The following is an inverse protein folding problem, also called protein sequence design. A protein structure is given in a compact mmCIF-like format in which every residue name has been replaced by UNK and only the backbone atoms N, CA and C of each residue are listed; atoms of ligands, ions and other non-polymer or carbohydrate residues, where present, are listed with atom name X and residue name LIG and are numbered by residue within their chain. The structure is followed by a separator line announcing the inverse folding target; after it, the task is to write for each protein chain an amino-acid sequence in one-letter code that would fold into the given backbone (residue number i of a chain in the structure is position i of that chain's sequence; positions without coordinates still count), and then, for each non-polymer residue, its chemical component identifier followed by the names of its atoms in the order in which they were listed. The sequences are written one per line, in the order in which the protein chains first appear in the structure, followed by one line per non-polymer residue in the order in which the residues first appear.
data_IF_170378978388
#
_entry.id   IF_170378978388
#
_cell.length_a   1.000
_cell.length_b   1.000
_cell.length_c   1.000
_cell.angle_alpha   90.00
_cell.angle_beta   90.00
_cell.angle_gamma   90.00
#
_symmetry.space_group_name_H-M   'P 1'
#
loop_
_entity.id
_entity.type
_entity.pdbx_description
1 polymer ?
#
# COMPACT_ATOMS: atom_id res chain seq x y z
N UNK A 1 21.49 -39.44 15.71
CA UNK A 1 20.26 -38.73 14.21
C UNK A 1 19.17 -39.18 14.16
N UNK A 2 18.44 -40.42 14.37
CA UNK A 2 16.72 -40.34 14.19
C UNK A 2 16.07 -39.90 15.39
N UNK A 3 16.57 -39.64 16.94
CA UNK A 3 15.81 -38.49 17.36
C UNK A 3 15.88 -37.38 17.20
N UNK A 4 16.67 -36.48 16.24
CA UNK A 4 16.69 -35.45 15.84
C UNK A 4 15.99 -35.23 14.46
N UNK A 5 15.92 -36.11 14.00
CA UNK A 5 14.59 -36.18 12.82
C UNK A 5 13.22 -36.27 12.83
N UNK A 6 13.29 -37.01 14.04
CA UNK A 6 11.76 -36.92 14.56
C UNK A 6 11.70 -35.92 15.47
N UNK A 7 12.59 -34.91 15.81
CA UNK A 7 12.04 -33.58 16.61
C UNK A 7 11.79 -32.78 15.54
N UNK A 8 12.74 -32.41 14.69
CA UNK A 8 12.66 -31.82 13.30
C UNK A 8 11.40 -32.15 12.58
N UNK A 9 10.63 -32.86 12.34
CA UNK A 9 9.68 -33.61 11.63
C UNK A 9 8.13 -33.09 12.41
N UNK A 10 8.59 -32.97 13.77
CA UNK A 10 7.44 -32.97 14.95
C UNK A 10 7.41 -31.41 14.62
N UNK A 11 8.30 -30.42 14.28
CA UNK A 11 8.21 -29.18 14.45
C UNK A 11 7.66 -28.59 13.25
N UNK A 12 8.42 -29.20 12.77
CA UNK A 12 7.57 -28.86 10.76
C UNK A 12 5.91 -29.30 11.08
N UNK A 13 5.87 -29.84 11.48
CA UNK A 13 4.23 -30.41 11.50
C UNK A 13 3.36 -29.31 12.17
N UNK A 14 4.13 -28.99 13.66
CA UNK A 14 3.50 -27.66 14.72
C UNK A 14 3.51 -26.61 13.89
N UNK A 15 4.36 -26.18 12.92
CA UNK A 15 4.07 -25.26 12.18
C UNK A 15 3.13 -24.90 11.02
N UNK A 16 3.08 -25.73 10.57
CA UNK A 16 2.05 -26.57 9.84
C UNK A 16 0.39 -26.35 10.04
N UNK A 17 0.24 -27.52 11.42
CA UNK A 17 -0.82 -26.67 12.39
C UNK A 17 -1.15 -25.08 12.85
N UNK A 18 -0.06 -24.99 12.98
CA UNK A 18 -0.35 -23.20 13.21
C UNK A 18 -0.91 -22.51 11.92
N UNK A 19 -0.66 -22.94 10.62
CA UNK A 19 -1.30 -22.45 9.66
C UNK A 19 -2.79 -22.86 9.27
N UNK A 20 -3.14 -23.86 10.05
CA UNK A 20 -4.07 -24.64 9.66
C UNK A 20 -5.48 -23.87 10.51
N UNK A 21 -4.99 -23.43 11.82
CA UNK A 21 -5.07 -22.91 13.07
C UNK A 21 -5.64 -21.46 12.47
N UNK A 22 -4.98 -20.57 11.73
CA UNK A 22 -4.98 -19.49 11.25
C UNK A 22 -5.57 -18.94 10.14
N UNK A 23 -6.01 -20.18 9.45
CA UNK A 23 -7.13 -20.70 8.72
C UNK A 23 -8.73 -20.53 8.76
N UNK A 24 -8.70 -21.55 10.19
CA UNK A 24 -9.52 -22.08 10.80
C UNK A 24 -10.07 -20.60 11.47
N UNK A 25 -9.15 -19.79 12.41
CA UNK A 25 -10.06 -18.36 12.52
C UNK A 25 -10.46 -17.68 11.68
N UNK A 26 -9.50 -17.62 10.30
CA UNK A 26 -10.25 -16.74 9.19
C UNK A 26 -11.26 -17.57 8.71
N UNK A 27 -11.84 -19.05 9.04
CA UNK A 27 -13.71 -19.50 8.26
C UNK A 27 -14.00 -18.78 9.04
N UNK A 28 -14.02 -19.05 10.27
CA UNK A 28 -14.60 -19.01 11.44
C UNK A 28 -15.20 -17.52 11.73
N UNK A 29 -14.52 -16.94 11.62
CA UNK A 29 -14.99 -15.57 11.60
C UNK A 29 -15.60 -14.86 10.49
N UNK A 30 -15.32 -15.37 8.80
CA UNK A 30 -16.39 -15.26 7.68
C UNK A 30 -17.44 -15.58 8.00
N UNK A 31 -18.23 -17.06 8.67
CA UNK A 31 -19.03 -17.52 8.78
C UNK A 31 -20.06 -17.38 9.67
N UNK A 32 -19.47 -16.79 10.42
CA UNK A 32 -20.01 -15.69 11.90
C UNK A 32 -20.54 -14.28 11.20
N UNK A 33 -19.60 -13.67 10.38
CA UNK A 33 -20.33 -12.13 9.74
C UNK A 33 -21.20 -12.51 8.65
N UNK A 34 -21.02 -13.68 7.67
CA UNK A 34 -22.60 -14.15 6.90
C UNK A 34 -23.73 -14.22 7.70
N UNK A 35 -23.40 -14.87 9.21
CA UNK A 35 -24.97 -14.60 9.82
C UNK A 35 -25.39 -13.74 10.94
N UNK A 36 -24.39 -12.46 10.28
CA UNK A 36 -24.59 -11.53 10.92
C UNK A 36 -24.74 -12.43 13.05
N UNK A 37 -23.24 -12.82 13.18
CA UNK A 37 -23.36 -13.20 15.04
C UNK A 37 -22.18 -12.47 15.67
N UNK A 38 -22.58 -12.00 16.33
CA UNK A 38 -21.48 -11.86 17.76
C UNK A 38 -20.30 -12.83 18.07
N UNK A 39 -19.47 -12.69 17.94
CA UNK A 39 -18.62 -13.62 18.91
C UNK A 39 -18.28 -13.63 20.43
N UNK A 40 -18.46 -13.52 20.90
CA UNK A 40 -18.35 -14.04 22.72
C UNK A 40 -16.75 -14.63 23.22
N UNK A 41 -16.68 -13.93 23.69
CA UNK A 41 -14.91 -14.25 24.51
C UNK A 41 -15.21 -14.48 26.26
N UNK A 42 -14.95 -14.70 26.29
CA UNK A 42 -14.94 -15.46 28.29
C UNK A 42 -13.63 -15.24 28.73
N UNK A 43 -13.45 -14.94 29.64
CA UNK A 43 -12.48 -14.02 30.19
C UNK A 43 -12.77 -14.69 31.18
N UNK A 44 -11.52 -15.44 32.32
CA UNK A 44 -11.71 -16.68 33.47
C UNK A 44 -10.29 -15.49 34.19
N UNK A 45 -10.10 -15.38 34.84
CA UNK A 45 -9.06 -15.36 36.00
C UNK A 45 -8.11 -16.17 35.85
N UNK A 46 -6.43 -15.78 35.39
CA UNK A 46 -5.43 -17.30 35.63
C UNK A 46 -4.99 -17.12 36.49
N UNK A 47 -5.18 -18.41 37.33
CA UNK A 47 -4.58 -18.24 38.78
C UNK A 47 -5.30 -18.13 39.94
N UNK A 48 -6.81 -18.35 40.09
CA UNK A 48 -7.24 -19.37 41.19
C UNK A 48 -8.29 -20.84 40.94
N UNK A 49 -7.55 -21.36 41.60
CA UNK A 49 -8.67 -23.18 41.41
C UNK A 49 -9.61 -22.82 40.82
N UNK A 50 -10.33 -23.88 40.53
CA UNK A 50 -11.63 -23.89 39.75
C UNK A 50 -12.78 -23.79 40.89
N UNK A 51 -13.09 -22.92 41.05
CA UNK A 51 -14.42 -22.73 42.20
C UNK A 51 -15.36 -22.64 41.02
N UNK A 52 -16.45 -22.73 41.25
CA UNK A 52 -18.06 -22.76 40.09
C UNK A 52 -17.62 -21.16 40.31
N UNK A 53 -17.63 -20.21 40.77
CA UNK A 53 -17.81 -18.70 41.42
C UNK A 53 -17.10 -17.55 40.48
N UNK A 54 -15.91 -17.95 39.95
CA UNK A 54 -15.29 -16.70 39.57
C UNK A 54 -16.24 -15.84 38.44
N UNK A 55 -16.03 -14.77 38.49
CA UNK A 55 -16.41 -13.68 37.62
C UNK A 55 -15.87 -13.78 36.17
N UNK A 56 -16.98 -14.63 35.19
CA UNK A 56 -16.41 -14.52 33.96
C UNK A 56 -17.30 -13.44 32.91
N UNK A 57 -15.97 -12.49 33.00
CA UNK A 57 -16.19 -11.58 31.93
C UNK A 57 -16.37 -11.79 30.44
N UNK A 58 -17.94 -11.63 29.79
CA UNK A 58 -18.04 -11.68 28.20
C UNK A 58 -17.80 -10.62 28.06
N UNK A 59 -17.32 -11.00 26.36
CA UNK A 59 -16.98 -9.31 25.68
C UNK A 59 -17.53 -10.35 24.33
N UNK A 60 -18.90 -8.90 24.13
CA UNK A 60 -19.45 -9.54 22.41
C UNK A 60 -18.26 -8.56 21.53
N UNK A 61 -17.38 -9.12 20.82
CA UNK A 61 -16.48 -8.58 19.62
C UNK A 61 -17.49 -8.81 18.83
N UNK A 62 -16.75 -8.00 17.14
CA UNK A 62 -17.19 -8.38 15.69
C UNK A 62 -16.31 -9.15 15.20
N UNK A 63 -17.05 -9.96 14.51
CA UNK A 63 -15.89 -11.42 14.33
C UNK A 63 -14.23 -10.28 13.97
N UNK A 64 -14.11 -9.64 13.09
CA UNK A 64 -12.70 -9.44 13.24
C UNK A 64 -12.19 -8.91 13.86
N UNK A 65 -12.49 -8.14 14.98
CA UNK A 65 -12.12 -8.26 16.21
C UNK A 65 -11.27 -9.22 16.87
N UNK A 66 -12.57 -9.97 16.82
CA UNK A 66 -12.01 -11.93 17.20
C UNK A 66 -10.96 -11.92 16.54
N UNK A 67 -11.27 -12.17 15.34
CA UNK A 67 -10.05 -13.02 14.23
C UNK A 67 -8.80 -12.18 14.98
N UNK A 68 -8.63 -11.12 15.13
CA UNK A 68 -7.27 -10.14 14.89
C UNK A 68 -6.78 -10.57 16.18
N UNK A 69 -7.50 -10.69 17.67
CA UNK A 69 -7.12 -10.98 19.12
C UNK A 69 -6.93 -12.77 19.09
N UNK A 70 -7.47 -13.19 18.39
CA UNK A 70 -7.11 -14.82 18.23
C UNK A 70 -5.78 -15.45 17.77
N UNK A 71 -5.68 -14.60 16.68
CA UNK A 71 -4.21 -14.38 16.34
C UNK A 71 -3.56 -13.64 16.56
N UNK A 72 -3.58 -13.16 17.35
CA UNK A 72 -2.41 -12.10 18.33
C UNK A 72 -2.14 -13.01 19.59
N UNK A 73 -3.23 -13.80 19.95
CA UNK A 73 -2.82 -14.98 21.05
C UNK A 73 -2.19 -16.23 20.17
N UNK A 74 -2.17 -16.90 19.23
CA UNK A 74 -1.74 -17.58 18.21
C UNK A 74 0.01 -16.90 18.19
N UNK A 75 -0.01 -16.07 17.24
CA UNK A 75 1.19 -15.01 17.26
C UNK A 75 2.34 -15.08 18.75
N UNK A 76 1.34 -14.86 20.14
CA UNK A 76 2.34 -14.98 20.95
C UNK A 76 2.84 -16.61 21.64
N UNK A 77 2.13 -17.62 21.11
CA UNK A 77 2.28 -18.50 21.15
C UNK A 77 3.63 -18.70 20.66
N UNK A 78 3.65 -18.40 19.37
CA UNK A 78 4.58 -18.52 18.35
C UNK A 78 6.05 -18.05 18.48
N UNK A 79 6.15 -16.80 18.80
CA UNK A 79 7.00 -15.71 18.77
C UNK A 79 7.49 -15.75 20.28
N UNK A 80 6.74 -15.92 21.33
CA UNK A 80 6.49 -15.50 22.74
C UNK A 80 5.88 -14.07 22.75
N UNK A 81 5.76 -13.41 23.84
CA UNK A 81 5.34 -12.40 24.69
C UNK A 81 5.81 -11.15 25.13
N UNK A 82 6.94 -11.54 25.19
CA UNK A 82 8.08 -10.86 26.01
C UNK A 82 8.41 -11.06 26.88
N UNK A 83 7.93 -11.77 28.09
CA UNK A 83 7.61 -11.84 29.09
C UNK A 83 8.20 -13.69 29.60
N UNK A 84 7.97 -14.58 28.77
CA UNK A 84 8.23 -15.77 28.81
C UNK A 84 9.27 -16.09 27.65
N UNK A 85 10.45 -17.03 28.29
CA UNK A 85 11.32 -17.87 27.44
C UNK A 85 11.11 -19.17 26.53
N UNK A 86 9.80 -19.07 26.82
CA UNK A 86 9.77 -20.99 26.08
C UNK A 86 8.23 -20.48 25.01
N UNK A 87 8.74 -20.20 23.71
CA UNK A 87 8.15 -20.17 22.58
C UNK A 87 8.72 -21.26 21.55
N UNK A 88 7.97 -21.24 20.25
CA UNK A 88 8.06 -21.97 19.61
C UNK A 88 9.41 -21.95 18.93
N UNK A 89 9.33 -20.02 18.73
CA UNK A 89 10.76 -20.12 17.83
C UNK A 89 11.87 -19.95 19.00
N UNK A 90 11.92 -19.80 20.15
CA UNK A 90 12.77 -19.86 20.79
C UNK A 90 13.15 -21.44 21.13
N UNK A 91 12.42 -22.51 20.90
CA UNK A 91 13.02 -24.11 20.64
C UNK A 91 13.81 -24.17 19.28
N UNK A 92 13.32 -23.67 18.53
CA UNK A 92 13.87 -23.77 17.17
C UNK A 92 15.38 -23.07 17.20
N UNK A 93 15.57 -21.69 17.65
CA UNK A 93 17.17 -21.21 17.77
C UNK A 93 17.37 -22.02 18.38
N UNK A 94 17.29 -22.44 19.69
CA UNK A 94 18.23 -23.47 20.53
C UNK A 94 18.43 -24.67 20.11
N UNK A 95 17.79 -25.37 19.05
CA UNK A 95 17.78 -26.72 18.60
C UNK A 95 18.72 -26.67 17.03
N UNK A 96 18.59 -25.37 16.67
CA UNK A 96 19.71 -24.86 15.84
C UNK A 96 21.08 -24.55 16.21
N UNK A 97 21.18 -24.03 17.12
CA UNK A 97 22.54 -23.65 17.47
C UNK A 97 22.79 -24.75 18.26
N UNK A 98 22.15 -25.68 18.96
CA UNK A 98 23.11 -27.40 19.74
C UNK A 98 23.45 -27.91 18.24
N UNK A 99 22.63 -27.79 17.33
CA UNK A 99 22.97 -29.18 16.18
C UNK A 99 24.09 -27.87 15.15
N UNK A 100 24.38 -26.65 15.19
CA UNK A 100 25.50 -26.23 14.78
C UNK A 100 26.61 -26.27 14.80
N UNK A 101 26.58 -26.45 16.92
CA UNK A 101 27.74 -27.04 17.90
C UNK A 101 27.96 -28.18 17.50
N UNK A 102 27.01 -29.20 17.69
CA UNK A 102 27.69 -30.62 17.67
C UNK A 102 28.30 -30.59 16.15
N UNK A 103 28.10 -30.66 15.03
CA UNK A 103 28.35 -30.13 13.61
C UNK A 103 29.73 -29.56 13.61
N UNK A 104 29.91 -28.71 14.27
CA UNK A 104 31.29 -27.69 14.58
C UNK A 104 32.71 -28.95 15.51
N UNK A 105 32.28 -29.64 16.20
CA UNK A 105 33.19 -30.62 16.48
C UNK A 105 33.29 -32.12 15.63
N UNK A 106 34.72 -32.15 14.97
CA UNK A 106 35.15 -32.83 14.52
C UNK A 106 34.88 -34.75 15.12
N UNK A 107 34.13 -35.28 14.43
CA UNK A 107 34.07 -36.69 15.22
C UNK A 107 35.46 -37.46 15.68
N UNK A 108 34.75 -38.22 17.07
CA UNK A 108 36.28 -39.40 16.99
C UNK A 108 36.75 -39.91 16.54
N UNK A 109 38.23 -40.12 16.86
CA UNK A 109 38.97 -41.02 15.59
C UNK A 109 38.65 -42.48 15.62
N UNK A 110 37.52 -43.41 16.61
CA UNK A 110 36.87 -44.53 16.29
C UNK A 110 35.83 -44.20 15.48
N UNK A 111 35.27 -43.15 15.48
CA UNK A 111 33.90 -42.71 14.51
C UNK A 111 33.75 -43.57 13.39
N UNK A 112 32.96 -44.33 12.80
CA UNK A 112 32.67 -45.30 11.76
C UNK A 112 33.08 -44.21 10.44
N UNK A 113 33.71 -44.31 9.24
CA UNK A 113 33.97 -43.57 8.21
C UNK A 113 32.46 -43.19 7.53
N UNK A 114 31.77 -43.65 7.77
CA UNK A 114 30.38 -43.68 6.99
C UNK A 114 29.85 -42.37 8.05
N UNK A 115 29.96 -41.96 8.73
CA UNK A 115 29.43 -41.13 9.37
C UNK A 115 30.60 -39.89 9.80
N UNK A 116 31.95 -39.84 9.11
CA UNK A 116 32.64 -38.77 9.00
C UNK A 116 32.31 -38.08 8.03
N UNK A 117 32.15 -36.68 7.82
CA UNK A 117 31.40 -36.08 6.78
C UNK A 117 32.21 -35.93 5.49
N UNK A 118 30.39 -35.28 4.59
CA UNK A 118 30.62 -35.30 2.99
C UNK A 118 30.71 -33.48 2.95
N UNK A 119 31.08 -33.03 2.09
CA UNK A 119 30.89 -31.32 1.71
C UNK A 119 29.67 -30.95 1.90
N UNK A 120 28.86 -31.51 2.53
CA UNK A 120 27.01 -31.07 2.62
C UNK A 120 26.39 -30.72 3.90
N UNK A 121 25.28 -29.56 4.09
CA UNK A 121 25.27 -29.98 5.37
C UNK A 121 24.04 -30.24 5.79
N UNK A 122 24.85 -31.00 6.76
CA UNK A 122 23.44 -31.78 7.85
C UNK A 122 22.42 -31.46 7.70
N UNK A 123 21.70 -32.77 7.27
CA UNK A 123 20.40 -32.93 6.94
C UNK A 123 19.30 -32.58 8.61
N UNK A 124 19.60 -32.74 9.67
CA UNK A 124 19.09 -31.92 10.69
C UNK A 124 19.05 -30.61 10.60
N UNK A 125 19.81 -29.96 10.49
CA UNK A 125 19.90 -28.35 10.18
C UNK A 125 18.94 -27.65 8.94
N UNK A 126 18.93 -28.57 8.04
CA UNK A 126 18.37 -28.45 6.97
C UNK A 126 16.67 -28.56 7.22
N UNK A 127 16.17 -29.54 8.11
CA UNK A 127 14.79 -29.55 8.67
C UNK A 127 14.62 -28.39 9.41
N UNK A 128 15.48 -27.76 10.07
CA UNK A 128 15.34 -26.80 11.56
C UNK A 128 15.07 -25.34 10.49
N UNK A 129 16.05 -25.27 9.35
CA UNK A 129 15.38 -24.33 8.58
C UNK A 129 14.14 -24.21 7.81
N UNK A 130 13.74 -25.55 7.18
CA UNK A 130 12.75 -25.59 6.47
C UNK A 130 11.46 -25.71 7.73
N UNK A 131 11.49 -26.01 8.97
CA UNK A 131 10.67 -25.52 10.17
C UNK A 131 10.59 -23.59 10.60
N UNK A 132 11.54 -23.49 10.46
CA UNK A 132 11.76 -21.85 10.03
C UNK A 132 11.27 -20.68 9.49
N UNK A 133 11.07 -21.52 8.01
CA UNK A 133 10.92 -21.23 6.92
C UNK A 133 9.22 -21.36 6.87
N UNK A 134 8.85 -22.27 7.57
CA UNK A 134 7.18 -22.79 7.32
C UNK A 134 6.31 -21.50 8.33
N UNK A 135 7.26 -21.06 9.51
CA UNK A 135 6.68 -20.38 10.23
C UNK A 135 6.72 -19.33 10.55
N UNK A 136 8.13 -18.74 9.18
CA UNK A 136 8.27 -17.25 8.69
C UNK A 136 6.98 -17.06 7.86
N UNK A 137 6.17 -18.11 6.96
CA UNK A 137 5.68 -17.96 6.04
C UNK A 137 3.95 -17.52 6.53
N UNK A 138 4.10 -18.01 7.61
CA UNK A 138 2.38 -17.98 8.30
C UNK A 138 1.57 -16.78 8.17
N UNK A 139 0.49 -16.61 7.94
CA UNK A 139 -0.44 -15.05 7.11
C UNK A 139 -1.13 -15.16 8.43
N UNK A 140 -0.18 -13.95 9.12
CA UNK A 140 -0.50 -13.37 10.79
C UNK A 140 -1.90 -12.31 10.38
N UNK A 141 -1.26 -11.65 9.49
CA UNK A 141 -2.87 -10.50 9.10
C UNK A 141 -4.11 -10.95 8.25
N UNK A 142 -5.04 -11.27 8.85
CA UNK A 142 -6.34 -10.94 7.97
C UNK A 142 -6.92 -10.53 6.88
N UNK A 143 -5.73 -10.49 5.84
CA UNK A 143 -5.64 -9.29 4.61
C UNK A 143 -6.04 -9.88 3.30
N UNK A 144 -6.12 -10.97 3.11
CA UNK A 144 -7.00 -11.47 2.24
C UNK A 144 -8.15 -12.40 2.08
N UNK A 145 -9.12 -12.44 3.31
CA UNK A 145 -10.36 -12.51 3.15
C UNK A 145 -11.22 -11.83 3.72
N UNK A 146 -10.51 -10.44 4.40
CA UNK A 146 -12.23 -9.97 4.85
C UNK A 146 -11.31 -8.42 4.27
N UNK A 147 -12.16 -8.12 3.49
CA UNK A 147 -12.41 -6.77 3.07
C UNK A 147 -12.12 -5.51 3.96
N UNK A 148 -11.34 -4.55 3.52
CA UNK A 148 -10.90 -4.02 4.66
C UNK A 148 -11.91 -3.22 5.86
N UNK A 149 -11.22 -3.35 7.38
CA UNK A 149 -11.98 -1.97 8.19
C UNK A 149 -11.01 -1.03 7.64
N UNK A 150 -11.88 -0.24 6.79
CA UNK A 150 -11.48 0.51 6.40
C UNK A 150 -11.58 2.22 6.95
N UNK A 151 -10.03 2.08 7.46
CA UNK A 151 -9.51 4.18 7.31
C UNK A 151 -8.71 3.98 6.27
N UNK A 152 -8.97 5.00 5.40
CA UNK A 152 -8.39 5.43 4.37
C UNK A 152 -8.41 6.63 4.14
N UNK A 153 -8.16 7.25 5.49
CA UNK A 153 -7.99 8.29 5.89
C UNK A 153 -6.15 8.56 5.36
N UNK A 154 -5.86 9.29 4.27
CA UNK A 154 -4.57 9.78 3.85
C UNK A 154 -3.94 10.03 4.84
N UNK A 155 -2.57 10.29 4.88
CA UNK A 155 -1.38 10.58 5.40
C UNK A 155 -1.63 12.12 5.05
N UNK A 156 -2.28 12.79 4.18
CA UNK A 156 -2.14 14.24 3.99
C UNK A 156 -3.22 15.00 4.97
N UNK A 157 -4.65 14.23 4.76
CA UNK A 157 -5.34 14.53 5.93
C UNK A 157 -5.20 14.55 7.15
N UNK A 158 -4.80 13.32 7.41
CA UNK A 158 -4.51 13.43 8.94
C UNK A 158 -3.49 14.71 9.11
N UNK A 159 -2.42 14.92 8.91
CA UNK A 159 -1.53 15.68 8.88
C UNK A 159 -1.50 17.27 8.97
N UNK A 160 -3.22 17.66 8.15
CA UNK A 160 -3.62 18.60 7.90
C UNK A 160 -4.43 19.08 9.41
N UNK A 161 -5.50 17.42 9.54
CA UNK A 161 -5.86 17.83 10.74
C UNK A 161 -5.10 18.18 11.84
N UNK A 162 -3.96 17.20 12.03
CA UNK A 162 -3.12 18.06 13.20
C UNK A 162 -2.84 19.23 13.22
N UNK A 163 -2.40 19.80 12.48
CA UNK A 163 -2.32 21.44 11.99
C UNK A 163 -3.07 22.00 12.73
N UNK A 164 -4.33 22.04 12.10
CA UNK A 164 -5.50 22.79 12.81
C UNK A 164 -5.35 22.19 14.10
N UNK A 165 -5.23 20.97 14.49
CA UNK A 165 -5.97 20.79 15.91
C UNK A 165 -4.98 21.42 17.32
N UNK A 166 -3.52 21.52 16.52
CA UNK A 166 -2.21 22.26 17.26
C UNK A 166 -2.46 23.71 16.94
N UNK A 167 -3.37 24.59 16.36
CA UNK A 167 -3.73 25.62 16.05
C UNK A 167 -5.02 25.77 16.82
N UNK A 168 -5.32 25.14 17.67
CA UNK A 168 -6.70 25.01 18.26
C UNK A 168 -8.14 25.46 17.42
N UNK A 169 -7.78 25.27 15.97
CA UNK A 169 -8.96 25.27 15.09
C UNK A 169 -10.21 24.14 15.17
N UNK A 170 -11.00 24.45 15.15
CA UNK A 170 -12.27 23.22 14.64
C UNK A 170 -12.48 22.71 13.27
N UNK A 171 -12.45 21.38 13.00
CA UNK A 171 -11.98 20.61 11.39
C UNK A 171 -12.77 19.27 11.93
N UNK A 172 -13.49 18.97 10.57
CA UNK A 172 -13.96 17.11 10.51
C UNK A 172 -13.44 16.83 9.34
N UNK A 173 -12.59 15.52 9.41
CA UNK A 173 -12.01 14.82 8.64
C UNK A 173 -13.01 13.46 8.13
N UNK A 174 -13.08 13.32 6.64
CA UNK A 174 -14.07 12.68 6.39
C UNK A 174 -13.12 11.26 5.96
N UNK A 175 -13.40 9.94 6.62
CA UNK A 175 -12.86 8.91 6.58
C UNK A 175 -13.89 7.80 5.73
N UNK A 176 -14.42 8.57 4.84
CA UNK A 176 -15.32 7.45 3.95
C UNK A 176 -15.47 6.74 3.23
N UNK A 177 -15.52 5.42 3.47
CA UNK A 177 -15.08 4.44 2.09
C UNK A 177 -15.15 4.98 0.70
N UNK A 178 -14.20 4.93 0.05
CA UNK A 178 -14.19 5.51 -1.44
C UNK A 178 -15.17 4.36 -1.63
N UNK A 179 -16.13 4.97 -3.22
CA UNK A 179 -17.04 3.91 -3.59
C UNK A 179 -16.33 3.35 -4.99
N UNK A 180 -14.71 3.07 -4.82
CA UNK A 180 -14.02 2.44 -5.41
C UNK A 180 -13.75 0.81 -5.38
N UNK A 181 -14.78 0.37 -5.86
CA UNK A 181 -15.37 -1.27 -5.36
C UNK A 181 -14.55 -1.60 -7.03
N UNK A 182 -13.18 -2.55 -6.95
CA UNK A 182 -13.01 -3.14 -7.79
C UNK A 182 -11.62 -2.63 -8.83
N UNK A 183 -10.93 -0.98 -8.64
CA UNK A 183 -10.10 -0.81 -9.83
C UNK A 183 -8.23 -0.98 -9.21
N UNK A 184 -7.60 -1.32 -10.09
CA UNK A 184 -6.16 -1.15 -9.72
C UNK A 184 -5.69 0.22 -9.59
N UNK A 185 -4.94 0.70 -8.26
CA UNK A 185 -3.72 1.47 -7.86
C UNK A 185 -2.63 1.24 -7.80
N UNK A 186 -1.65 1.49 -7.98
CA UNK A 186 -0.09 1.29 -7.40
C UNK A 186 -0.36 1.97 -6.17
N UNK A 187 -0.51 1.34 -5.02
CA UNK A 187 -0.14 1.73 -4.16
C UNK A 187 1.23 2.79 -3.77
N UNK A 188 0.66 3.66 -3.23
CA UNK A 188 1.56 5.00 -3.24
C UNK A 188 2.63 4.02 -2.43
N UNK A 189 4.12 4.15 -1.85
CA UNK A 189 4.86 4.18 -0.74
C UNK A 189 4.46 4.38 0.60
N UNK A 190 3.32 3.93 0.95
CA UNK A 190 2.65 4.24 2.28
C UNK A 190 3.53 4.58 2.64
N UNK A 191 3.46 5.80 3.88
CA UNK A 191 3.54 5.83 5.00
C UNK A 191 2.85 4.35 5.80
N UNK A 192 3.88 3.61 6.65
CA UNK A 192 3.13 2.55 7.04
C UNK A 192 1.60 2.64 8.02
N UNK A 193 1.18 2.08 8.16
CA UNK A 193 -0.16 1.87 8.37
C UNK A 193 -0.31 2.16 10.07
N UNK A 194 1.03 1.73 10.94
CA UNK A 194 1.19 2.00 11.88
C UNK A 194 1.18 3.45 12.66
N UNK A 195 1.71 4.02 11.21
CA UNK A 195 2.22 5.93 11.47
C UNK A 195 0.60 6.14 11.38
N UNK A 196 0.02 6.10 10.66
CA UNK A 196 -1.76 6.53 10.19
C UNK A 196 -2.42 6.32 11.72
N UNK A 197 -2.47 4.84 12.10
CA UNK A 197 -2.97 4.76 13.47
C UNK A 197 -3.16 5.52 14.99
N UNK A 198 -0.94 5.50 14.72
CA UNK A 198 -0.39 6.54 15.62
C UNK A 198 -0.87 7.73 15.98
N UNK A 199 -1.15 8.53 14.17
CA UNK A 199 -1.23 9.70 14.32
C UNK A 199 -2.87 10.19 14.69
N UNK A 200 -3.88 9.01 14.39
CA UNK A 200 -5.34 8.87 14.52
C UNK A 200 -5.42 9.14 16.11
N UNK A 201 -4.73 7.89 16.62
CA UNK A 201 -4.63 8.03 18.23
C UNK A 201 -4.57 9.04 18.93
N UNK A 202 -3.22 9.54 18.50
CA UNK A 202 -2.97 11.43 19.23
C UNK A 202 -4.00 12.38 18.81
N UNK A 203 -4.40 12.14 17.55
CA UNK A 203 -5.73 13.31 17.42
C UNK A 203 -6.41 12.89 18.19
N UNK A 204 -7.32 11.71 18.72
CA UNK A 204 -8.40 11.75 19.56
C UNK A 204 -7.83 11.43 20.97
N UNK A 205 -6.89 11.51 20.88
CA UNK A 205 -6.32 12.08 22.92
C UNK A 205 -5.92 13.71 22.73
N UNK A 206 -5.35 13.90 21.90
CA UNK A 206 -4.99 15.58 22.10
C UNK A 206 -6.10 17.04 21.77
N UNK A 207 -6.78 16.27 20.72
CA UNK A 207 -7.25 17.23 20.24
C UNK A 207 -9.31 17.00 19.90
N UNK A 208 -9.71 17.68 20.70
CA UNK A 208 -11.07 17.41 20.69
C UNK A 208 -11.90 18.79 19.96
N UNK A 209 -10.99 19.44 19.32
CA UNK A 209 -11.29 19.91 18.02
C UNK A 209 -11.59 19.62 16.79
N UNK A 210 -11.01 17.92 17.02
CA UNK A 210 -11.04 17.59 15.63
C UNK A 210 -12.01 16.34 16.00
N UNK A 211 -12.80 16.64 14.69
CA UNK A 211 -13.72 14.90 14.71
C UNK A 211 -13.17 14.34 13.61
N UNK A 212 -13.32 13.10 13.74
CA UNK A 212 -13.00 11.85 13.04
C UNK A 212 -13.87 11.25 12.28
N UNK A 213 -14.93 11.63 11.49
CA UNK A 213 -16.06 11.04 10.57
C UNK A 213 -15.84 9.97 9.60
N UNK A 214 -16.36 8.87 9.66
CA UNK A 214 -16.39 7.70 8.62
C UNK A 214 -17.25 7.91 7.49
N UNK A 215 -17.99 9.26 7.43
CA UNK A 215 -19.10 9.58 6.32
C UNK A 215 -18.32 9.62 5.40
N UNK A 216 -19.03 9.42 4.04
CA UNK A 216 -18.59 10.07 2.59
C UNK A 216 -18.99 11.36 2.30
N UNK A 217 -18.13 12.01 2.24
CA UNK A 217 -18.51 13.64 1.56
C UNK A 217 -19.30 13.20 0.61
N UNK A 218 -20.43 13.90 -0.28
CA UNK A 218 -21.07 13.57 -1.19
C UNK A 218 -21.21 14.77 -2.51
N UNK A 219 -21.21 15.97 -1.87
CA UNK A 219 -21.28 17.33 -2.23
C UNK A 219 -20.67 18.18 -1.82
N UNK A 220 -20.16 19.07 -2.43
CA UNK A 220 -20.02 20.45 -1.61
C UNK A 220 -20.34 21.67 -2.50
N UNK A 221 -20.18 22.23 -1.69
CA UNK A 221 -20.82 24.04 -2.78
C UNK A 221 -20.10 25.27 -1.51
N UNK A 222 -19.89 26.61 -2.34
CA UNK A 222 -19.40 27.52 -2.04
C UNK A 222 -20.57 28.23 -1.44
N UNK A 223 -20.33 29.09 -0.30
CA UNK A 223 -21.50 29.86 0.10
C UNK A 223 -21.43 31.25 0.88
N UNK A 224 -20.89 31.86 0.01
CA UNK A 224 -20.55 33.22 0.56
C UNK A 224 -18.76 32.75 1.45
N UNK A 225 -18.48 33.78 2.27
CA UNK A 225 -17.32 33.09 2.79
C UNK A 225 -16.94 31.59 3.42
N UNK A 226 -17.76 31.07 3.29
CA UNK A 226 -18.07 29.46 4.14
C UNK A 226 -18.30 28.63 2.60
N UNK A 227 -18.19 26.94 3.30
CA UNK A 227 -18.64 25.96 2.02
C UNK A 227 -19.11 25.29 2.98
N UNK A 228 -20.24 24.55 2.07
CA UNK A 228 -21.29 23.30 2.96
C UNK A 228 -20.93 22.15 2.39
N UNK A 229 -20.89 21.11 2.83
CA UNK A 229 -20.30 20.14 2.25
C UNK A 229 -21.89 18.89 3.20
N UNK A 230 -22.55 17.69 2.20
CA UNK A 230 -23.27 17.12 2.24
C UNK A 230 -22.96 15.55 1.84
N UNK A 231 -22.73 15.30 3.38
CA UNK A 231 -22.62 13.80 2.89
C UNK A 231 -23.52 12.92 2.46
N UNK A 232 -23.36 11.46 2.19
CA UNK A 232 -24.15 10.58 1.78
C UNK A 232 -25.65 10.15 2.38
N UNK A 233 -25.63 10.34 3.71
CA UNK A 233 -26.60 10.40 4.67
C UNK A 233 -27.76 11.17 4.53
N UNK A 234 -26.96 12.75 3.45
CA UNK A 234 -28.02 13.56 3.62
C UNK A 234 -27.30 14.83 4.37
N UNK A 235 -26.70 14.63 5.76
CA UNK A 235 -26.02 15.39 6.78
C UNK A 235 -25.84 16.15 6.03
N UNK A 236 -25.41 17.59 6.55
CA UNK A 236 -24.54 18.96 5.75
C UNK A 236 -23.82 19.26 7.10
N UNK A 237 -22.59 19.97 6.73
CA UNK A 237 -21.61 20.19 7.72
C UNK A 237 -20.70 22.27 7.05
N UNK A 238 -20.64 22.52 7.59
CA UNK A 238 -20.87 24.19 7.48
C UNK A 238 -18.67 24.25 8.20
N UNK A 239 -17.85 24.88 7.55
CA UNK A 239 -16.73 25.34 7.52
C UNK A 239 -16.45 26.14 6.29
N UNK A 240 -15.02 27.22 7.33
CA UNK A 240 -14.98 28.23 6.69
C UNK A 240 -14.08 28.17 5.15
N UNK A 241 -13.55 26.83 5.36
CA UNK A 241 -11.98 26.51 4.97
C UNK A 241 -12.15 24.75 4.22
N UNK A 242 -11.47 24.20 3.37
CA UNK A 242 -11.97 23.05 2.62
C UNK A 242 -10.28 22.20 2.24
N UNK A 243 -10.26 21.50 2.65
CA UNK A 243 -8.77 20.63 2.37
C UNK A 243 -9.50 19.45 1.53
N UNK A 244 -9.38 19.20 0.32
CA UNK A 244 -9.05 18.43 -0.38
C UNK A 244 -7.83 17.32 -0.41
N UNK A 245 -8.30 16.04 0.30
CA UNK A 245 -7.47 15.01 0.52
C UNK A 245 -7.52 14.16 -0.07
N UNK A 246 -7.99 13.94 -1.02
CA UNK A 246 -8.60 12.79 -1.70
C UNK A 246 -7.51 12.14 -2.71
N UNK A 247 -7.85 10.59 -3.12
CA UNK A 247 -6.92 9.79 -3.73
C UNK A 247 -6.92 9.93 -5.35
N UNK A 248 -6.46 9.75 -6.06
CA UNK A 248 -5.82 9.71 -7.27
C UNK A 248 -6.31 8.35 -7.74
N UNK A 249 -6.25 7.66 -9.02
CA UNK A 249 -6.39 6.43 -9.52
C UNK A 249 -5.15 6.74 -11.19
N UNK A 250 -4.78 6.12 -11.55
CA UNK A 250 -4.04 5.45 -13.15
C UNK A 250 -5.25 5.39 -13.79
N UNK A 251 -5.40 6.34 -15.18
CA UNK A 251 -6.57 5.91 -16.06
C UNK A 251 -5.83 5.14 -16.96
N UNK A 252 -5.40 3.73 -16.87
CA UNK A 252 -4.89 2.60 -17.80
C UNK A 252 -5.64 3.01 -18.80
N UNK A 253 -4.36 1.98 -20.07
CA UNK A 253 -4.99 1.79 -21.56
C UNK A 253 -5.91 0.89 -21.61
N UNK A 254 -6.97 0.52 -22.43
CA UNK A 254 -8.12 -0.47 -22.78
C UNK A 254 -7.23 -1.40 -23.50
N UNK A 255 -5.77 -2.44 -23.42
CA UNK A 255 -5.00 -2.71 -23.60
C UNK A 255 -5.03 -4.57 -23.19
N UNK A 256 -5.21 -5.25 -23.41
CA UNK A 256 -5.50 -6.69 -22.88
C UNK A 256 -4.18 -7.04 -22.11
N UNK A 257 -4.21 -7.73 -20.94
CA UNK A 257 -2.83 -7.65 -20.20
C UNK A 257 -1.90 -6.82 -19.50
N UNK A 258 -2.52 -5.54 -20.33
CA UNK A 258 -2.35 -4.20 -19.31
C UNK A 258 -1.97 -3.84 -17.81
N UNK A 259 -3.46 -4.28 -17.26
CA UNK A 259 -3.90 -4.33 -15.80
C UNK A 259 -2.78 -4.87 -15.23
N UNK A 260 -2.75 -6.30 -15.39
CA UNK A 260 -1.97 -7.39 -14.62
C UNK A 260 -0.44 -7.15 -14.79
N UNK A 261 -0.13 -6.50 -15.53
CA UNK A 261 1.62 -6.22 -16.08
C UNK A 261 2.10 -4.88 -15.28
N UNK A 262 1.07 -3.90 -14.91
CA UNK A 262 0.96 -2.79 -14.43
C UNK A 262 1.14 -2.75 -12.82
N UNK A 263 2.70 -2.21 -12.57
CA UNK A 263 3.12 -2.31 -10.96
C UNK A 263 4.22 -3.58 -10.84
N UNK A 264 4.44 -4.22 -11.81
CA UNK A 264 5.25 -5.27 -11.87
C UNK A 264 6.43 -4.97 -12.75
N UNK A 265 5.92 -4.92 -14.35
CA UNK A 265 7.06 -4.73 -15.24
C UNK A 265 6.81 -2.99 -16.34
N UNK A 266 5.42 -3.05 -15.94
CA UNK A 266 5.00 -1.49 -16.30
C UNK A 266 5.30 -0.48 -15.45
N UNK A 267 5.88 0.92 -15.24
CA UNK A 267 5.88 1.23 -14.35
C UNK A 267 5.89 2.68 -14.65
N UNK A 268 5.73 3.39 -13.78
CA UNK A 268 6.11 5.18 -13.76
C UNK A 268 6.82 5.29 -13.59
N UNK A 269 7.94 5.62 -14.27
CA UNK A 269 9.65 5.11 -13.80
C UNK A 269 9.94 7.30 -13.57
N UNK A 270 9.20 8.28 -13.84
CA UNK A 270 9.47 9.36 -12.83
C UNK A 270 9.14 9.42 -11.67
N UNK A 271 8.24 8.80 -11.05
CA UNK A 271 7.74 8.05 -9.94
C UNK A 271 8.11 6.90 -9.01
N UNK A 272 8.20 6.00 -9.51
CA UNK A 272 9.66 5.16 -9.06
C UNK A 272 10.79 4.77 -9.33
N UNK A 273 11.82 4.71 -8.07
CA UNK A 273 13.23 5.01 -7.71
C UNK A 273 13.66 4.06 -7.00
N UNK A 274 12.46 2.84 -7.00
CA UNK A 274 12.90 1.23 -6.74
C UNK A 274 12.37 0.22 -7.48
N UNK A 275 12.91 0.80 -8.62
CA UNK A 275 13.29 -0.11 -9.42
C UNK A 275 14.40 -0.97 -9.91
N UNK A 276 15.06 -0.98 -8.69
CA UNK A 276 16.84 -0.96 -8.61
C UNK A 276 16.95 -2.87 -9.36
N UNK A 277 16.21 -3.71 -8.97
CA UNK A 277 15.83 -5.39 -9.14
C UNK A 277 15.96 -5.23 -10.83
N UNK A 278 15.29 -4.48 -11.28
CA UNK A 278 15.09 -4.52 -13.15
C UNK A 278 16.19 -4.19 -13.91
N UNK A 279 17.44 -3.68 -13.72
CA UNK A 279 18.69 -4.07 -14.90
C UNK A 279 17.67 -5.18 -16.30
N UNK A 280 17.74 -4.32 -16.79
CA UNK A 280 17.26 -5.21 -18.42
C UNK A 280 18.11 -4.46 -20.02
N UNK A 281 18.25 -5.63 -20.72
CA UNK A 281 18.75 -5.82 -21.94
C UNK A 281 17.97 -5.00 -22.47
N UNK A 282 16.57 -5.06 -22.60
CA UNK A 282 15.58 -4.08 -23.05
C UNK A 282 14.67 -3.24 -22.43
N UNK A 283 14.49 -2.08 -22.71
CA UNK A 283 13.24 -1.58 -21.93
C UNK A 283 12.31 -1.03 -23.09
N UNK A 284 11.40 -0.28 -22.58
CA UNK A 284 10.37 0.43 -23.91
C UNK A 284 9.81 1.51 -22.98
N UNK A 285 9.37 2.71 -23.50
CA UNK A 285 8.24 3.94 -23.16
C UNK A 285 7.05 3.48 -24.05
N UNK A 286 5.70 3.59 -23.16
CA UNK A 286 4.79 3.72 -24.03
C UNK A 286 4.21 5.19 -24.13
N UNK A 287 3.71 5.72 -25.12
CA UNK A 287 3.05 7.11 -25.59
C UNK A 287 1.66 6.41 -25.55
N UNK A 288 0.28 7.08 -25.07
CA UNK A 288 -1.05 6.41 -24.94
C UNK A 288 -1.63 7.83 -25.63
N UNK A 289 -1.07 9.02 -25.96
CA UNK A 289 -1.83 10.29 -26.09
C UNK A 289 -0.96 11.04 -27.09
N UNK A 290 -1.41 11.88 -27.93
CA UNK A 290 -0.95 12.42 -28.64
C UNK A 290 -0.62 13.80 -28.23
N UNK A 291 -0.81 14.34 -27.01
CA UNK A 291 -0.84 15.46 -25.85
C UNK A 291 0.26 15.41 -25.89
N UNK A 292 0.95 16.87 -25.69
CA UNK A 292 2.50 17.73 -25.89
C UNK A 292 3.28 17.19 -24.32
N UNK A 293 2.14 16.79 -23.02
CA UNK A 293 2.34 16.74 -21.77
C UNK A 293 2.88 15.40 -21.89
N UNK A 294 2.03 14.38 -22.63
CA UNK A 294 2.43 13.04 -23.06
C UNK A 294 3.83 12.45 -23.44
N UNK A 295 3.78 13.37 -24.25
CA UNK A 295 5.09 13.42 -24.84
C UNK A 295 6.44 14.05 -24.39
N UNK A 296 6.03 14.56 -23.64
CA UNK A 296 7.56 15.13 -22.43
C UNK A 296 7.62 14.22 -21.77
N UNK A 297 6.27 13.78 -20.79
CA UNK A 297 6.55 12.54 -20.12
C UNK A 297 6.90 11.45 -20.30
N UNK A 298 6.59 11.46 -21.26
CA UNK A 298 7.73 9.60 -22.68
C UNK A 298 9.19 10.03 -22.97
N UNK A 299 9.48 11.31 -23.08
CA UNK A 299 10.62 12.03 -23.53
C UNK A 299 11.92 11.71 -22.06
N UNK A 300 11.18 12.56 -20.98
CA UNK A 300 11.69 12.48 -20.13
C UNK A 300 12.15 10.90 -19.31
N UNK A 301 10.63 10.24 -19.21
CA UNK A 301 10.84 8.99 -18.62
C UNK A 301 11.99 8.01 -19.66
N UNK A 302 12.19 8.30 -20.93
CA UNK A 302 12.88 7.71 -21.66
C UNK A 302 14.47 7.88 -20.85
N UNK A 303 14.69 8.85 -21.05
CA UNK A 303 16.26 9.41 -20.32
C UNK A 303 16.20 9.15 -19.22
N UNK A 304 15.10 8.95 -17.89
CA UNK A 304 15.05 8.33 -17.18
C UNK A 304 15.69 6.73 -16.88
N UNK A 305 15.33 6.24 -17.90
CA UNK A 305 15.34 4.40 -17.92
C UNK A 305 16.32 4.05 -18.60
N UNK A 306 17.20 4.97 -18.99
CA UNK A 306 18.84 4.92 -18.97
C UNK A 306 19.64 3.87 -18.09
N UNK A 307 18.88 4.37 -16.84
CA UNK A 307 19.57 4.16 -15.25
C UNK A 307 19.56 2.57 -15.33
N UNK A 308 18.43 1.97 -16.04
CA UNK A 308 18.11 0.40 -15.89
C UNK A 308 18.42 -0.18 -17.36
N UNK A 309 18.26 0.28 -18.29
CA UNK A 309 18.46 -0.21 -19.71
C UNK A 309 19.10 0.88 -20.90
N UNK A 310 20.27 0.33 -21.52
CA UNK A 310 20.65 0.95 -22.12
C UNK A 310 20.04 1.32 -24.14
N UNK A 311 19.12 0.39 -24.49
CA UNK A 311 18.13 -0.05 -25.42
C UNK A 311 17.40 0.73 -25.07
N UNK A 312 16.57 1.45 -25.84
CA UNK A 312 14.93 1.94 -25.30
C UNK A 312 14.15 2.21 -26.33
N UNK A 313 12.85 1.37 -26.14
CA UNK A 313 12.03 1.88 -27.43
C UNK A 313 10.96 2.74 -27.37
N UNK A 314 10.61 3.76 -27.25
CA UNK A 314 9.38 4.20 -27.78
C UNK A 314 8.06 3.53 -28.43
N UNK A 315 7.31 3.16 -27.72
CA UNK A 315 6.37 2.29 -28.28
C UNK A 315 5.20 3.75 -28.27
N UNK A 316 4.73 4.04 -29.09
CA UNK A 316 3.02 5.02 -29.82
C UNK A 316 1.72 4.47 -30.29
N UNK A 317 1.82 3.25 -30.32
CA UNK A 317 0.68 2.43 -29.98
C UNK A 317 -0.22 2.53 -31.20
N UNK A 318 0.09 3.15 -31.99
CA UNK A 318 -0.52 3.14 -33.50
C UNK A 318 -0.59 4.96 -33.67
N UNK A 319 -0.14 5.59 -32.87
CA UNK A 319 -0.22 7.12 -32.63
C UNK A 319 0.92 7.52 -34.13
N UNK A 320 0.78 7.14 -35.19
CA UNK A 320 1.80 7.66 -35.85
C UNK A 320 2.28 8.72 -36.22
N UNK A 321 1.20 9.85 -36.24
CA UNK A 321 1.61 11.61 -36.44
C UNK A 321 2.33 11.64 -35.48
N UNK A 322 2.94 10.97 -34.14
CA UNK A 322 3.82 11.54 -33.16
C UNK A 322 5.13 11.06 -33.78
N UNK A 323 5.29 10.55 -34.65
CA UNK A 323 7.02 9.74 -35.22
C UNK A 323 7.42 11.75 -35.84
N UNK A 324 6.38 12.44 -35.84
CA UNK A 324 6.92 13.83 -36.97
C UNK A 324 6.85 15.01 -35.70
N UNK A 325 6.46 14.31 -34.39
CA UNK A 325 7.19 14.99 -33.86
C UNK A 325 8.17 15.67 -32.82
N UNK A 326 8.33 17.10 -33.03
CA UNK A 326 9.78 17.46 -32.60
C UNK A 326 10.68 16.92 -32.02
N UNK A 327 10.10 16.75 -30.54
CA UNK A 327 10.59 15.91 -29.58
C UNK A 327 11.15 14.55 -29.74
N UNK A 328 10.29 13.72 -30.46
CA UNK A 328 10.04 12.48 -30.49
C UNK A 328 11.30 12.43 -31.85
N UNK A 329 11.93 13.68 -33.01
CA UNK A 329 12.83 13.09 -34.03
C UNK A 329 14.17 13.48 -33.37
N UNK A 330 14.29 14.39 -32.32
CA UNK A 330 14.92 14.84 -31.66
C UNK A 330 15.70 13.15 -30.83
N UNK A 331 15.26 12.80 -30.12
CA UNK A 331 15.61 11.50 -29.66
C UNK A 331 16.14 10.40 -30.42
N UNK A 332 15.76 10.68 -31.50
CA UNK A 332 16.36 9.83 -32.45
C UNK A 332 17.93 10.11 -32.76
N UNK A 333 18.31 11.21 -32.06
CA UNK A 333 19.50 11.15 -32.05
C UNK A 333 20.39 10.72 -30.93
N UNK A 334 19.49 10.98 -29.99
CA UNK A 334 20.29 10.23 -28.72
C UNK A 334 20.08 8.54 -28.78
N UNK A 335 20.01 7.85 -29.86
CA UNK A 335 20.35 6.62 -29.61
C UNK A 335 18.64 5.63 -29.64
N UNK A 336 17.80 6.51 -29.29
CA UNK A 336 16.75 5.51 -28.84
C UNK A 336 15.52 5.22 -30.38
N UNK A 337 15.23 4.16 -30.20
CA UNK A 337 14.22 3.58 -31.11
C UNK A 337 13.06 3.85 -31.14
N UNK A 338 11.89 3.48 -32.21
CA UNK A 338 10.90 3.82 -32.32
C UNK A 338 9.93 2.85 -32.94
N UNK A 339 9.31 1.98 -32.44
CA UNK A 339 8.22 1.29 -32.82
C UNK A 339 6.44 1.82 -32.99
N UNK A 340 5.81 2.23 -34.25
CA UNK A 340 4.62 2.66 -34.29
C UNK A 340 3.84 1.77 -34.41
N UNK A 341 3.80 0.54 -34.68
CA UNK A 341 2.69 -0.46 -34.66
C UNK A 341 1.91 -0.15 -33.99
N UNK A 342 0.74 -0.37 -33.88
CA UNK A 342 -0.38 -0.74 -32.99
C UNK A 342 -0.57 -1.99 -31.80
N UNK A 343 -0.42 -1.75 -30.81
CA UNK A 343 -0.09 -3.14 -29.81
C UNK A 343 -2.07 -3.39 -29.39
N UNK A 344 -1.99 -4.84 -29.61
CA UNK A 344 -2.95 -5.99 -29.57
C UNK A 344 -3.37 -6.25 -27.87
N UNK A 345 -1.90 -6.75 -27.40
CA UNK A 345 -2.12 -7.30 -26.38
C UNK A 345 -0.55 -7.12 -25.58
N UNK A 346 -0.72 -7.47 -24.27
CA UNK A 346 0.44 -7.65 -23.31
C UNK A 346 0.09 -8.96 -22.94
N UNK A 347 1.34 -9.51 -22.51
CA UNK A 347 1.55 -11.08 -21.92
C UNK A 347 2.68 -11.03 -20.57
N UNK A 348 1.83 -10.85 -19.44
CA UNK A 348 2.76 -10.95 -18.65
C UNK A 348 3.55 -11.78 -18.19
N UNK A 349 4.84 -12.11 -18.28
CA UNK A 349 5.90 -13.06 -17.62
C UNK A 349 6.79 -13.01 -16.65
N UNK A 350 7.50 -13.94 -16.44
CA UNK A 350 8.30 -13.92 -15.12
C UNK A 350 9.02 -12.66 -14.66
N UNK A 351 10.01 -12.65 -15.65
CA UNK A 351 10.74 -11.11 -15.55
C UNK A 351 10.78 -10.27 -16.48
N UNK A 352 9.78 -10.51 -17.78
CA UNK A 352 9.36 -9.81 -18.62
C UNK A 352 8.09 -8.88 -19.20
N UNK A 353 7.50 -8.28 -20.06
CA UNK A 353 6.26 -8.27 -20.60
C UNK A 353 6.51 -8.55 -22.43
N UNK A 354 5.60 -9.63 -23.21
CA UNK A 354 5.81 -9.53 -24.18
C UNK A 354 4.47 -8.64 -24.81
N UNK A 355 4.96 -7.97 -26.10
CA UNK A 355 3.98 -7.51 -26.28
C UNK A 355 3.98 -7.40 -28.20
N UNK A 356 2.32 -8.17 -28.12
CA UNK A 356 1.98 -8.64 -29.66
C UNK A 356 1.09 -7.30 -29.82
N UNK A 357 1.43 -6.90 -31.61
CA UNK A 357 1.48 -5.99 -32.31
C UNK A 357 0.12 -6.74 -33.31
N UNK A 358 -0.13 -5.73 -33.66
CA UNK A 358 -1.98 -5.80 -34.38
C UNK A 358 -1.03 -6.58 -36.16
N UNK A 359 0.12 -6.45 -36.38
CA UNK A 359 0.36 -6.78 -37.68
C UNK A 359 1.27 -8.41 -37.74
N UNK A 360 0.87 -9.05 -35.86
CA UNK A 360 1.53 -10.04 -35.60
C UNK A 360 2.69 -10.55 -34.94
N UNK A 361 3.33 -9.38 -35.56
CA UNK A 361 5.34 -9.52 -34.94
C UNK A 361 4.69 -9.47 -33.10
N UNK A 362 6.06 -10.17 -32.54
CA UNK A 362 6.15 -9.92 -30.92
C UNK A 362 7.40 -9.34 -30.69
N UNK A 363 7.25 -8.61 -29.54
CA UNK A 363 8.35 -7.67 -28.91
C UNK A 363 8.47 -8.29 -27.32
N UNK A 364 9.62 -8.29 -26.41
CA UNK A 364 10.08 -8.31 -25.10
C UNK A 364 10.36 -7.52 -24.28
N UNK A 365 10.17 -6.96 -23.57
CA UNK A 365 10.90 -6.07 -22.74
C UNK A 365 10.48 -6.33 -21.96
N UNK A 366 11.55 -6.32 -20.91
CA UNK A 366 11.83 -6.26 -19.01
C UNK A 366 11.07 -4.86 -18.28
N UNK A 367 11.41 -4.10 -18.76
CA UNK A 367 10.35 -3.05 -18.03
C UNK A 367 9.80 -1.82 -19.57
N UNK A 368 8.63 -1.22 -19.20
CA UNK A 368 7.84 -0.46 -19.67
C UNK A 368 7.26 0.84 -19.02
N UNK A 369 8.32 1.51 -19.04
CA UNK A 369 7.59 3.20 -18.82
C UNK A 369 6.55 3.58 -19.43
N UNK A 370 5.24 4.00 -18.31
CA UNK A 370 4.41 4.77 -19.01
C UNK A 370 4.06 5.82 -17.72
N UNK A 371 3.66 6.76 -18.19
CA UNK A 371 2.88 7.53 -17.26
C UNK A 371 1.53 7.72 -18.13
N UNK A 372 0.57 7.53 -16.84
CA UNK A 372 -0.93 7.34 -17.62
C UNK A 372 -1.62 9.09 -16.60
N UNK A 373 -2.88 9.14 -17.31
CA UNK A 373 -3.35 10.39 -16.55
C UNK A 373 -3.82 10.13 -15.42
N UNK A 374 -4.29 10.76 -14.52
CA UNK A 374 -4.88 10.35 -13.29
C UNK A 374 -5.99 10.90 -13.11
N UNK A 375 -7.25 10.06 -12.45
CA UNK A 375 -8.20 10.53 -12.38
C UNK A 375 -8.65 10.29 -10.86
N UNK A 376 -9.18 11.85 -10.64
CA UNK A 376 -9.45 11.94 -8.93
C UNK A 376 -10.91 11.29 -8.75
N UNK A 377 -11.12 10.49 -7.58
CA UNK A 377 -12.37 10.46 -7.05
C UNK A 377 -13.06 11.75 -6.68
N UNK A 378 -14.56 11.58 -7.08
CA UNK A 378 -15.49 12.26 -6.27
C UNK A 378 -15.70 13.65 -7.16
N UNK A 379 -17.01 14.55 -7.10
CA UNK A 379 -17.22 15.78 -7.71
C UNK A 379 -17.15 17.09 -7.23
N UNK A 380 -16.14 17.18 -6.39
CA UNK A 380 -15.62 18.31 -6.08
C UNK A 380 -15.07 19.27 -6.61
N UNK A 381 -14.21 18.74 -7.43
CA UNK A 381 -13.06 19.67 -8.59
C UNK A 381 -14.04 20.52 -9.84
N UNK A 382 -15.29 19.42 -9.56
CA UNK A 382 -16.27 20.25 -11.22
C UNK A 382 -17.24 21.06 -9.95
N UNK A 383 -17.74 20.16 -8.94
CA UNK A 383 -18.96 21.10 -8.10
C UNK A 383 -17.92 22.63 -7.63
N UNK A 384 -16.58 22.82 -7.50
CA UNK A 384 -15.62 24.61 -7.04
C UNK A 384 -15.32 24.79 -8.07
N UNK A 385 -15.59 24.30 -9.41
CA UNK A 385 -14.93 24.91 -10.89
C UNK A 385 -13.36 24.89 -10.28
N UNK A 386 -12.78 23.83 -10.19
CA UNK A 386 -10.89 24.17 -9.81
C UNK A 386 -10.12 24.09 -11.03
N UNK A 387 -9.36 24.81 -11.05
CA UNK A 387 -8.53 24.68 -12.29
C UNK A 387 -7.67 23.43 -11.95
N UNK A 388 -7.59 22.77 -13.33
CA UNK A 388 -6.62 20.80 -13.05
C UNK A 388 -5.81 21.00 -13.92
N UNK A 389 -4.52 20.59 -13.91
CA UNK A 389 -3.48 20.27 -14.58
C UNK A 389 -3.92 19.01 -15.86
N UNK A 390 -2.95 19.44 -16.60
CA UNK A 390 -2.95 18.29 -18.14
C UNK A 390 -3.25 17.07 -17.88
N UNK A 391 -2.23 16.49 -16.57
CA UNK A 391 -2.12 14.94 -15.98
C UNK A 391 -3.87 14.65 -14.98
N UNK A 392 -4.83 15.78 -14.74
CA UNK A 392 -5.74 14.95 -14.50
C UNK A 392 -5.70 15.58 -13.00
N UNK A 393 -4.71 16.06 -12.25
CA UNK A 393 -4.41 16.62 -10.97
C UNK A 393 -5.08 18.06 -10.44
N UNK A 394 -5.36 18.53 -9.66
CA UNK A 394 -6.13 19.98 -8.97
C UNK A 394 -4.94 21.11 -8.86
N UNK A 395 -4.72 21.82 -9.43
CA UNK A 395 -3.80 23.04 -9.65
C UNK A 395 -3.79 23.68 -8.83
N UNK A 396 -2.91 23.61 -8.08
CA UNK A 396 -2.54 24.61 -6.59
C UNK A 396 -1.63 26.02 -7.30
N UNK A 397 -1.78 27.05 -6.62
CA UNK A 397 -0.79 28.10 -6.91
C UNK A 397 0.10 28.62 -5.96
N UNK A 398 0.02 27.99 -4.90
CA UNK A 398 1.18 28.71 -3.68
C UNK A 398 1.53 27.47 -2.61
N UNK A 399 2.77 27.94 -1.77
CA UNK A 399 3.44 26.88 -1.38
C UNK A 399 2.28 26.43 -0.03
N UNK A 400 1.24 27.29 0.69
CA UNK A 400 0.57 26.39 1.22
C UNK A 400 -0.76 25.78 0.20
N UNK A 401 -0.39 25.48 -1.00
CA UNK A 401 -1.70 24.54 -1.33
C UNK A 401 -2.66 24.73 -1.85
N UNK A 402 -3.06 26.31 -1.48
CA UNK A 402 -4.12 26.80 -2.21
C UNK A 402 -4.52 26.74 -3.92
N UNK A 403 -5.74 26.31 -4.01
CA UNK A 403 -6.23 26.25 -5.49
C UNK A 403 -6.65 27.53 -5.80
N UNK A 404 -7.07 27.12 -7.42
CA UNK A 404 -7.99 28.83 -7.73
C UNK A 404 -8.65 29.05 -6.80
N UNK A 405 -9.25 28.63 -6.27
CA UNK A 405 -10.68 29.14 -5.42
C UNK A 405 -10.14 28.86 -3.83
N UNK A 406 -10.07 30.80 -3.34
CA UNK A 406 -9.52 31.04 -2.52
C UNK A 406 -10.49 30.25 -1.14
N UNK A 407 -9.53 29.82 0.06
CA UNK A 407 -10.06 28.69 0.79
C UNK A 407 -9.97 27.19 0.77
N UNK A 408 -9.93 27.15 -1.02
CA UNK A 408 -10.26 25.50 -0.94
C UNK A 408 -8.54 25.45 -1.02
N UNK A 409 -8.09 24.00 -0.49
CA UNK A 409 -6.83 23.22 -1.01
C UNK A 409 -6.80 22.42 -1.10
N UNK A 410 -5.63 21.68 -1.84
CA UNK A 410 -5.86 20.57 -2.47
C UNK A 410 -4.46 19.37 -2.05
N UNK A 411 -4.29 18.38 -1.40
CA UNK A 411 -3.17 17.95 -0.74
C UNK A 411 -2.97 16.57 -0.91
N UNK A 412 -1.88 15.90 -1.35
CA UNK A 412 -1.36 13.81 -1.24
C UNK A 412 -2.08 14.12 -3.28
N UNK A 413 -2.20 12.70 -3.52
CA UNK A 413 -2.68 12.23 -4.71
C UNK A 413 -3.25 13.30 -5.03
N UNK A 414 -4.10 14.03 -4.73
CA UNK A 414 -5.52 15.18 -5.66
C UNK A 414 -4.60 16.08 -6.22
N UNK A 415 -3.77 16.35 -5.70
CA UNK A 415 -2.67 17.98 -6.02
C UNK A 415 -1.12 17.54 -6.43
N UNK A 416 -0.70 16.73 -5.46
CA UNK A 416 0.62 16.17 -5.39
C UNK A 416 1.05 15.67 -6.62
N UNK A 417 2.30 16.27 -7.27
CA UNK A 417 3.08 15.73 -8.44
C UNK A 417 3.79 14.02 -7.91
N UNK A 418 4.38 14.20 -6.98
CA UNK A 418 5.00 12.74 -6.00
C UNK A 418 3.89 12.25 -5.10
N UNK A 419 3.85 11.07 -6.09
CA UNK A 419 3.23 10.32 -4.95
C UNK A 419 3.82 9.30 -3.80
N UNK A 420 4.19 10.06 -2.85
CA UNK A 420 5.16 9.80 -2.05
C UNK A 420 4.13 10.19 -0.69
N UNK A 421 3.92 9.40 0.56
CA UNK A 421 3.11 9.46 1.67
C UNK A 421 3.95 10.71 2.91
N UNK A 422 5.31 11.09 2.49
CA UNK A 422 6.33 11.63 3.23
C UNK A 422 5.73 13.45 2.75
N UNK A 423 5.84 13.78 1.18
CA UNK A 423 5.34 14.49 0.89
C UNK A 423 3.63 15.12 0.67
N UNK A 424 2.93 14.37 0.94
CA UNK A 424 1.18 13.88 0.98
C UNK A 424 1.29 14.71 2.42
N UNK A 425 2.20 14.05 3.33
CA UNK A 425 2.09 14.96 4.93
C UNK A 425 2.65 16.28 5.09
N UNK A 426 3.65 16.55 4.09
CA UNK A 426 4.19 17.83 4.33
C UNK A 426 3.17 18.76 3.11
N UNK A 427 2.74 18.26 2.12
CA UNK A 427 1.56 18.83 1.76
C UNK A 427 0.13 19.21 2.78
N UNK A 428 0.17 18.14 3.57
CA UNK A 428 -1.51 18.38 4.29
C UNK A 428 -0.68 19.74 5.44
N UNK A 429 -0.01 19.16 5.82
CA UNK A 429 0.68 20.18 7.52
C UNK A 429 0.49 21.68 6.32
N UNK A 430 0.98 22.29 5.29
CA UNK A 430 1.30 23.30 4.66
C UNK A 430 0.00 23.90 4.67
N UNK A 431 -0.88 22.96 3.72
CA UNK A 431 -2.53 23.51 3.82
C UNK A 431 -3.63 23.71 5.13
N UNK A 432 -3.02 23.19 6.13
CA UNK A 432 -3.62 23.09 7.39
C UNK A 432 -3.05 24.20 8.30
N UNK A 433 -1.71 25.20 7.91
CA UNK A 433 -1.25 26.41 8.82
C UNK A 433 -1.53 27.28 7.39
N UNK A 434 -1.99 27.13 6.42
CA UNK A 434 -2.76 28.17 5.20
C UNK A 434 -3.87 28.47 5.72
N UNK A 435 -4.90 27.36 5.65
CA UNK A 435 -5.88 27.60 6.24
C UNK A 435 -6.23 28.37 7.73
N UNK A 436 -5.35 27.78 8.74
CA UNK A 436 -5.52 28.76 9.82
C UNK A 436 -5.08 30.26 9.66
N UNK A 437 -3.92 30.81 8.80
CA UNK A 437 -3.77 31.57 8.69
C UNK A 437 -4.60 32.79 7.88
N UNK A 438 -5.07 31.91 7.07
CA UNK A 438 -7.01 33.00 6.04
C UNK A 438 -7.73 33.06 7.09
N UNK A 439 -8.29 32.11 7.61
CA UNK A 439 -9.33 32.42 9.35
C UNK A 439 -8.99 33.11 9.88
N UNK A 440 -7.25 33.47 10.41
CA UNK A 440 -7.13 34.37 11.11
C UNK A 440 -7.14 35.94 10.39
N UNK A 441 -6.82 35.75 9.12
CA UNK A 441 -6.89 37.06 8.73
C UNK A 441 -8.63 37.52 7.98
N UNK A 442 -9.36 36.50 7.85
CA UNK A 442 -10.31 36.97 7.28
C UNK A 442 -11.30 36.87 9.16
N UNK A 443 -10.85 36.83 10.43
CA UNK A 443 -11.13 37.69 11.21
C UNK A 443 -11.20 38.95 11.57
N UNK A 444 -9.66 38.96 10.93
CA UNK A 444 -9.37 40.48 11.32
C UNK A 444 -10.02 41.76 10.40
N UNK A 445 -10.85 41.16 9.41
CA UNK A 445 -11.83 41.69 8.04
C UNK A 445 -12.92 41.92 8.87
N UNK A 446 -13.38 41.62 9.78
CA UNK A 446 -14.80 41.45 10.24
C UNK A 446 -14.64 42.25 10.98
#
# INVERSE_FOLDING_TARGET
MQNIQLLGTLLMSVGQQYGVILESIDKEAKASMEKNEMKRLQFSEVGVDYSAEAPSYNLELDPAAWADLAKKAVKAEVYGNGREEECLWSVLNYLEKRQSQWHAVPPHRDCPHQYQQSDEEPFCIKILHKAKESIEALKWKCREIYGPGRHDVGTAGLSAALALGRAQRSAIVFDGAEHMNNLHGIASQAISKSIQDETIAEIKAKFKTIMLSHATAASIREKGMTFEVEDVSGRRWKGRKVILAMSSRDVLPDISGYEEAWGKHIFDVSQCLDVSNKATAHAAVLITSDSSSSIEAAVLSAHLARQFSPDITFLTNGLFHVEHHPQIIATKNCGFKLDNRPIRSLQRLETSVAIQFADGAESVYGLISHKPRKFLGGPFSEQLDLEMTSEGRILVENEFQETSTRGVYAVGDSASFLKEGSAGATAGWLAGVGANLQIAEDDMSM
#
